data_IF_185255018689
#
_entry.id   IF_185255018689
#
_cell.length_a   1.000
_cell.length_b   1.000
_cell.length_c   1.000
_cell.angle_alpha   90.00
_cell.angle_beta   90.00
_cell.angle_gamma   90.00
#
_symmetry.space_group_name_H-M   'P 1'
#
loop_
_entity.id
_entity.type
_entity.pdbx_description
1 polymer ?
#
# COMPACT_ATOMS: atom_id res chain seq x y z
N UNK A 1 -0.76 -16.81 9.01
CA UNK A 1 0.18 -16.07 8.63
C UNK A 1 0.33 -14.52 7.99
N UNK A 2 0.29 -14.01 8.81
CA UNK A 2 0.38 -12.12 9.00
C UNK A 2 1.51 -11.94 8.04
N UNK A 3 0.84 -11.04 6.63
CA UNK A 3 1.93 -10.28 6.20
C UNK A 3 2.09 -8.83 6.24
N UNK A 4 2.78 -8.68 7.63
CA UNK A 4 3.37 -7.36 7.85
C UNK A 4 4.35 -7.00 7.05
N UNK A 5 3.96 -5.77 6.07
CA UNK A 5 4.55 -4.76 5.20
C UNK A 5 4.47 -3.67 6.10
N UNK A 6 6.31 -3.80 6.56
CA UNK A 6 7.13 -2.41 7.20
C UNK A 6 7.95 -1.65 5.76
N UNK A 7 7.25 -0.37 5.93
CA UNK A 7 7.85 0.50 4.67
C UNK A 7 8.96 1.26 6.35
N UNK A 8 9.75 1.22 5.64
CA UNK A 8 10.79 2.06 6.54
C UNK A 8 10.73 3.80 5.53
N UNK A 9 11.22 4.74 5.55
CA UNK A 9 11.52 5.66 5.41
C UNK A 9 12.60 6.51 5.62
N UNK A 10 13.38 6.08 5.05
CA UNK A 10 14.94 6.87 5.50
C UNK A 10 15.65 7.83 5.88
N UNK A 11 14.50 8.92 5.30
CA UNK A 11 14.56 10.48 5.55
C UNK A 11 14.24 10.79 6.92
N UNK A 12 13.36 10.05 7.31
CA UNK A 12 12.45 10.69 8.36
C UNK A 12 13.02 9.66 9.89
N UNK A 13 13.54 10.12 11.10
CA UNK A 13 13.79 9.59 12.06
C UNK A 13 12.55 8.63 12.85
N UNK A 14 11.47 8.08 12.06
CA UNK A 14 10.00 7.72 11.95
C UNK A 14 9.88 6.04 11.20
N UNK A 15 9.54 5.24 11.98
CA UNK A 15 8.75 3.94 11.00
C UNK A 15 7.82 3.86 11.13
N UNK A 16 6.56 3.73 10.12
CA UNK A 16 5.63 3.26 9.74
C UNK A 16 5.33 1.66 9.25
N UNK A 17 4.64 0.87 10.19
CA UNK A 17 4.39 -0.14 9.98
C UNK A 17 2.46 -0.46 9.66
N UNK A 18 2.60 -1.15 8.41
CA UNK A 18 1.48 -1.46 7.67
C UNK A 18 0.93 -2.86 8.08
N UNK A 19 -0.33 -2.87 8.42
CA UNK A 19 -0.77 -4.66 8.52
C UNK A 19 -1.82 -4.49 7.37
N UNK A 20 -2.35 -4.99 6.16
CA UNK A 20 -2.80 -4.70 5.86
C UNK A 20 -4.08 -5.15 5.52
N UNK A 21 -3.76 -7.12 6.72
CA UNK A 21 -4.63 -7.91 7.04
C UNK A 21 -5.26 -7.30 7.72
N UNK A 22 -4.69 -6.77 9.26
CA UNK A 22 -5.43 -5.96 10.25
C UNK A 22 -5.75 -5.08 9.70
N UNK A 23 -6.14 -4.57 8.79
CA UNK A 23 -6.41 -3.06 8.42
C UNK A 23 -5.64 -1.55 8.98
N UNK A 24 -4.28 -1.65 9.74
CA UNK A 24 -3.65 -1.04 10.81
C UNK A 24 -2.74 -0.62 10.50
N UNK A 25 -1.93 0.74 10.73
CA UNK A 25 -1.13 1.05 10.43
C UNK A 25 -0.56 1.87 12.32
N UNK A 26 0.72 1.48 12.20
CA UNK A 26 1.62 1.91 13.59
C UNK A 26 2.47 3.09 12.77
N UNK A 27 2.49 4.58 13.50
CA UNK A 27 3.65 5.14 13.72
C UNK A 27 4.20 5.23 14.80
N UNK A 28 5.83 5.12 14.50
CA UNK A 28 6.63 5.23 15.43
C UNK A 28 7.72 6.37 15.55
N UNK A 29 8.02 7.64 16.41
CA UNK A 29 8.88 8.76 15.53
C UNK A 29 9.89 8.43 17.11
N UNK A 30 11.25 9.19 17.51
CA UNK A 30 12.05 9.65 18.66
C UNK A 30 11.20 10.10 19.37
N UNK A 31 9.83 10.85 19.09
CA UNK A 31 9.13 11.48 20.57
C UNK A 31 7.76 10.48 21.03
N UNK A 32 8.03 9.15 21.22
CA UNK A 32 7.46 8.04 21.94
C UNK A 32 5.83 8.26 21.63
N UNK A 33 5.36 8.85 20.58
CA UNK A 33 3.50 8.69 20.24
C UNK A 33 3.14 7.42 19.49
N UNK A 34 2.95 6.44 20.12
CA UNK A 34 2.62 5.21 19.40
C UNK A 34 0.80 5.73 19.18
N UNK A 35 0.46 6.32 17.84
CA UNK A 35 -0.48 6.49 17.37
C UNK A 35 -1.24 5.08 17.68
N UNK A 36 -3.03 5.02 18.19
CA UNK A 36 -3.41 3.65 17.72
C UNK A 36 -3.99 2.94 16.44
N UNK A 37 -4.31 1.78 16.29
CA UNK A 37 -4.45 0.94 15.17
C UNK A 37 -5.77 1.84 14.93
N UNK A 38 -5.94 2.05 14.03
CA UNK A 38 -6.79 3.07 12.95
C UNK A 38 -7.48 1.82 12.43
N UNK A 39 -8.48 1.10 12.87
CA UNK A 39 -9.21 0.41 12.26
C UNK A 39 -10.88 1.09 11.36
N UNK A 40 -10.27 0.84 9.94
CA UNK A 40 -11.43 1.70 9.26
C UNK A 40 -12.35 0.14 8.59
N UNK A 41 -13.57 0.03 9.07
CA UNK A 41 -14.55 -0.44 8.55
C UNK A 41 -15.87 0.18 8.36
N UNK A 42 -16.20 -0.21 7.52
CA UNK A 42 -17.53 0.11 6.44
C UNK A 42 -18.71 -0.83 6.31
N UNK A 43 -20.06 0.00 7.47
CA UNK A 43 -21.38 -0.93 6.72
C UNK A 43 -22.14 -0.74 5.73
N UNK A 44 -22.24 -1.63 5.02
CA UNK A 44 -23.70 -1.51 3.99
C UNK A 44 -24.82 -2.60 4.29
N UNK A 45 -25.88 -1.97 4.07
CA UNK A 45 -27.25 -3.23 4.49
C UNK A 45 -26.85 -3.86 5.68
N UNK A 46 -26.48 -3.69 7.19
CA UNK A 46 -26.36 -3.95 8.54
C UNK A 46 -25.29 -5.11 8.06
N UNK A 47 -24.26 -5.48 7.24
CA UNK A 47 -23.07 -6.12 7.00
C UNK A 47 -21.97 -5.23 6.93
N UNK A 48 -21.44 -5.86 7.83
CA UNK A 48 -19.69 -5.22 8.10
C UNK A 48 -19.26 -5.67 6.99
N UNK A 49 -18.72 -4.81 5.90
CA UNK A 49 -17.75 -5.00 4.54
C UNK A 49 -16.02 -4.44 4.82
N UNK A 50 -15.43 -5.05 5.27
CA UNK A 50 -13.67 -4.76 5.36
C UNK A 50 -13.89 -3.82 3.96
N UNK A 51 -13.00 -2.56 3.92
CA UNK A 51 -12.79 -1.43 3.29
C UNK A 51 -13.08 -1.83 1.35
N UNK A 52 -14.18 -0.99 1.39
CA UNK A 52 -14.08 -0.69 0.26
C UNK A 52 -12.91 -0.42 -0.58
N UNK A 53 -12.26 -1.35 -1.57
CA UNK A 53 -10.83 -1.23 -1.65
C UNK A 53 -10.78 0.17 -2.28
N UNK A 54 -9.73 0.71 -1.68
CA UNK A 54 -9.29 2.20 -2.04
C UNK A 54 -9.38 2.70 -3.34
N UNK A 55 -8.90 1.83 -4.05
CA UNK A 55 -8.91 1.66 -5.27
C UNK A 55 -10.42 1.63 -6.50
N UNK A 56 -11.24 0.94 -5.94
CA UNK A 56 -12.97 0.97 -6.72
C UNK A 56 -13.29 2.54 -6.18
N UNK A 57 -13.07 2.72 -4.72
CA UNK A 57 -13.20 4.16 -4.03
C UNK A 57 -12.85 5.37 -5.83
N UNK A 58 -11.55 5.44 -5.62
CA UNK A 58 -11.00 6.25 -6.52
C UNK A 58 -11.41 5.99 -7.89
N UNK A 59 -12.01 4.95 -8.60
CA UNK A 59 -12.14 4.63 -10.00
C UNK A 59 -13.41 5.55 -9.87
N UNK A 60 -14.26 5.17 -8.71
CA UNK A 60 -15.41 6.01 -9.01
C UNK A 60 -15.44 7.49 -8.72
N UNK A 61 -14.63 8.25 -8.31
CA UNK A 61 -14.52 9.32 -7.78
C UNK A 61 -13.79 10.07 -8.97
N UNK A 62 -12.93 9.37 -9.81
CA UNK A 62 -12.38 10.02 -10.79
C UNK A 62 -13.40 10.25 -11.91
N UNK A 63 -14.05 9.20 -11.91
CA UNK A 63 -15.42 9.14 -13.23
C UNK A 63 -16.52 10.47 -13.20
N UNK A 64 -16.76 10.62 -11.52
CA UNK A 64 -17.82 11.31 -11.11
C UNK A 64 -17.42 13.14 -11.26
N UNK A 65 -15.65 13.27 -11.05
CA UNK A 65 -14.98 14.54 -11.07
C UNK A 65 -14.51 14.62 -12.38
N UNK A 66 -14.59 14.12 -13.38
CA UNK A 66 -14.42 14.14 -14.56
C UNK A 66 -12.47 14.44 -14.51
N UNK A 67 -11.80 13.41 -13.59
CA UNK A 67 -10.39 13.72 -13.13
C UNK A 67 -9.85 12.73 -13.47
N UNK A 68 -8.88 12.59 -14.15
CA UNK A 68 -7.79 11.24 -14.33
C UNK A 68 -7.92 10.83 -13.16
N UNK A 69 -7.45 9.59 -12.92
CA UNK A 69 -6.98 8.97 -11.99
C UNK A 69 -5.00 9.33 -11.71
N UNK A 70 -4.83 8.89 -10.40
CA UNK A 70 -3.61 9.27 -10.06
C UNK A 70 -3.02 8.25 -10.33
N UNK A 71 -3.20 7.02 -10.77
CA UNK A 71 -2.27 6.33 -11.64
C UNK A 71 -2.45 5.81 -12.53
N UNK A 72 -1.73 5.42 -13.42
CA UNK A 72 -1.79 5.53 -14.94
C UNK A 72 -0.74 4.26 -15.36
N UNK A 73 -1.31 3.62 -17.15
CA UNK A 73 -1.09 2.71 -16.95
C UNK A 73 0.98 2.52 -17.43
N UNK A 74 1.02 3.59 -17.28
CA UNK A 74 2.58 3.66 -17.21
C UNK A 74 3.35 3.37 -15.83
N UNK A 75 2.79 3.25 -14.63
CA UNK A 75 3.44 3.23 -13.33
C UNK A 75 3.26 1.54 -13.29
N UNK A 76 2.20 1.17 -14.25
CA UNK A 76 2.00 -0.47 -14.50
C UNK A 76 3.23 -1.03 -14.59
N UNK A 77 3.15 -0.40 -15.96
CA UNK A 77 4.58 -0.99 -16.99
C UNK A 77 5.92 -0.97 -16.27
N UNK A 78 6.35 0.36 -15.54
CA UNK A 78 7.32 0.06 -14.54
C UNK A 78 7.33 -0.88 -13.28
N UNK A 79 6.12 -1.02 -12.57
CA UNK A 79 6.35 -2.06 -11.46
C UNK A 79 6.56 -3.20 -12.02
N UNK A 80 5.74 -3.64 -13.19
CA UNK A 80 6.14 -5.04 -13.72
C UNK A 80 7.43 -5.20 -14.14
N UNK A 81 8.22 -4.30 -14.87
CA UNK A 81 9.32 -4.69 -15.35
C UNK A 81 10.30 -4.41 -14.44
N UNK A 82 10.48 -4.28 -13.17
CA UNK A 82 11.19 -3.95 -12.15
C UNK A 82 10.81 -5.48 -11.00
N UNK A 83 9.54 -5.76 -11.04
CA UNK A 83 8.96 -6.98 -10.56
C UNK A 83 10.19 -8.35 -11.41
N UNK A 84 9.77 -8.61 -12.90
CA UNK A 84 10.56 -9.35 -13.57
C UNK A 84 11.74 -9.55 -13.54
N UNK A 85 12.66 -8.17 -12.58
CA UNK A 85 14.10 -8.35 -12.83
C UNK A 85 14.13 -8.71 -11.58
N UNK A 86 13.40 -8.43 -10.58
CA UNK A 86 13.96 -8.92 -8.93
C UNK A 86 13.68 -10.32 -9.16
N UNK A 87 12.41 -10.93 -9.87
CA UNK A 87 12.66 -12.60 -10.41
C UNK A 87 13.78 -12.88 -11.06
N UNK A 88 14.44 -12.26 -12.20
CA UNK A 88 15.54 -12.82 -12.61
C UNK A 88 16.38 -12.56 -12.09
N UNK A 89 16.49 -11.87 -11.33
CA UNK A 89 18.06 -11.56 -10.26
C UNK A 89 18.06 -12.36 -8.95
N UNK A 90 16.57 -13.60 -8.53
CA UNK A 90 16.73 -14.10 -7.80
C UNK A 90 16.72 -15.40 -8.82
N UNK A 91 16.30 -15.89 -9.44
CA UNK A 91 16.65 -16.83 -10.33
C UNK A 91 18.18 -17.06 -10.88
N UNK A 92 18.88 -15.66 -11.07
CA UNK A 92 20.44 -16.31 -11.75
C UNK A 92 21.39 -16.00 -10.59
N UNK A 93 21.03 -15.61 -9.35
CA UNK A 93 21.72 -14.82 -8.36
C UNK A 93 22.64 -13.67 -8.96
N UNK A 94 22.26 -12.73 -9.24
CA UNK A 94 22.77 -11.75 -10.17
C UNK A 94 22.18 -10.64 -10.37
N UNK A 95 22.88 -9.20 -10.07
CA UNK A 95 21.94 -8.09 -9.57
C UNK A 95 21.72 -7.77 -11.64
N UNK A 96 20.22 -7.65 -11.63
CA UNK A 96 19.97 -7.40 -13.22
C UNK A 96 19.44 -5.72 -12.91
N UNK A 97 20.09 -4.80 -14.13
CA UNK A 97 19.44 -3.27 -14.18
C UNK A 97 18.36 -3.18 -14.58
N UNK A 98 17.77 -2.34 -14.85
CA UNK A 98 16.40 -1.63 -14.86
C UNK A 98 16.24 -0.91 -15.56
#
# INVERSE_FOLDING_TARGET
>A
MYFLTHLFLSNHPGRIDLNPTKQSSKLTNNETHKFPWTFRSMQIDDKLFGFVPGVVNHFVQSIKNEKDPDITPIDGKKVTKTALAIHKSIQSQKVIRT
#
